data_IF_914450363140
#
_entry.id   IF_914450363140
#
_cell.length_a   1.000
_cell.length_b   1.000
_cell.length_c   1.000
_cell.angle_alpha   90.00
_cell.angle_beta   90.00
_cell.angle_gamma   90.00
#
_symmetry.space_group_name_H-M   'P 1'
#
loop_
_entity.id
_entity.type
_entity.pdbx_description
1 polymer ?
#
# COMPACT_ATOMS: atom_id res chain seq x y z
N UNK A 1 32.32 -3.74 -6.52
CA UNK A 1 31.99 -1.69 -7.24
C UNK A 1 32.59 -2.06 -8.40
N UNK A 2 31.44 -1.09 -8.80
CA UNK A 2 32.19 -0.70 -10.95
C UNK A 2 33.13 -0.12 -10.65
N UNK A 3 33.99 -0.72 -11.36
CA UNK A 3 35.34 0.69 -11.48
C UNK A 3 34.95 1.84 -11.87
N UNK A 4 35.85 2.81 -11.39
CA UNK A 4 35.56 4.10 -11.56
C UNK A 4 35.79 4.72 -12.75
N UNK A 5 35.89 4.12 -14.11
CA UNK A 5 36.06 4.16 -15.27
C UNK A 5 35.18 3.80 -16.38
N UNK A 6 34.44 3.28 -15.71
CA UNK A 6 32.32 3.23 -16.28
C UNK A 6 31.98 4.35 -16.22
N UNK A 7 31.96 4.95 -15.03
CA UNK A 7 30.78 6.26 -14.91
C UNK A 7 31.41 7.62 -15.59
N UNK A 8 32.85 7.37 -16.21
CA UNK A 8 33.71 8.60 -16.52
C UNK A 8 33.06 8.73 -18.52
N UNK A 9 32.39 7.42 -18.68
CA UNK A 9 32.19 6.95 -20.37
C UNK A 9 30.54 7.53 -20.58
N UNK A 10 29.83 7.87 -19.36
CA UNK A 10 28.39 8.33 -19.62
C UNK A 10 28.56 9.62 -19.92
N UNK A 11 28.22 9.84 -21.62
CA UNK A 11 28.69 11.34 -22.25
C UNK A 11 27.08 11.94 -22.04
N UNK A 12 26.36 11.06 -21.75
CA UNK A 12 24.81 11.86 -21.47
C UNK A 12 24.00 12.07 -20.43
N UNK A 13 23.75 13.69 -20.85
CA UNK A 13 23.34 14.65 -19.59
C UNK A 13 21.75 14.27 -18.72
N UNK A 14 21.64 12.82 -19.35
CA UNK A 14 20.01 12.40 -19.01
C UNK A 14 20.18 11.61 -18.07
N UNK A 15 20.04 11.72 -16.64
CA UNK A 15 19.82 10.03 -15.67
C UNK A 15 18.78 9.67 -15.44
N UNK A 16 17.76 8.84 -15.53
CA UNK A 16 16.89 8.12 -14.96
C UNK A 16 17.15 7.51 -13.82
N UNK A 17 16.25 7.92 -12.78
CA UNK A 17 16.22 7.33 -11.12
C UNK A 17 14.81 7.92 -11.11
N UNK A 18 14.32 6.88 -10.30
CA UNK A 18 12.66 7.44 -9.88
C UNK A 18 12.69 8.21 -9.37
N UNK A 19 10.95 8.93 -10.20
CA UNK A 19 10.35 10.06 -10.33
C UNK A 19 10.14 10.45 -8.82
N UNK A 20 11.35 10.39 -7.59
CA UNK A 20 10.82 11.34 -6.36
C UNK A 20 11.70 11.26 -5.41
N UNK A 21 11.41 11.70 -4.16
CA UNK A 21 12.54 12.31 -2.90
C UNK A 21 13.39 11.62 -3.15
N UNK A 22 13.76 10.28 -3.29
CA UNK A 22 14.45 9.14 -2.98
C UNK A 22 15.79 9.08 -3.80
N UNK A 23 14.83 8.66 -5.10
CA UNK A 23 15.77 8.80 -6.25
C UNK A 23 16.38 9.83 -6.64
N UNK A 24 15.62 10.82 -6.73
CA UNK A 24 16.65 12.28 -6.54
C UNK A 24 17.93 11.99 -5.86
N UNK A 25 17.65 11.70 -4.38
CA UNK A 25 18.64 11.35 -3.53
C UNK A 25 19.58 10.59 -3.99
N UNK A 26 19.40 9.40 -4.74
CA UNK A 26 20.32 8.26 -5.04
C UNK A 26 21.30 8.97 -6.14
N UNK A 27 20.14 9.49 -7.32
CA UNK A 27 20.83 10.13 -8.14
C UNK A 27 22.39 11.02 -7.72
N UNK A 28 22.04 12.53 -6.96
CA UNK A 28 23.34 13.74 -6.46
C UNK A 28 24.22 12.51 -5.62
N UNK A 29 24.18 11.67 -5.19
CA UNK A 29 24.86 11.10 -3.84
C UNK A 29 25.90 10.52 -5.06
N UNK A 30 25.53 9.46 -6.04
CA UNK A 30 26.41 9.04 -7.07
C UNK A 30 27.11 9.72 -7.84
N UNK A 31 26.17 10.97 -8.48
CA UNK A 31 26.69 11.80 -9.03
C UNK A 31 28.01 12.54 -8.78
N UNK A 32 28.05 13.07 -6.64
CA UNK A 32 28.77 13.49 -6.09
C UNK A 32 30.09 12.44 -6.21
N UNK A 33 29.40 11.06 -5.83
CA UNK A 33 31.03 10.18 -5.55
C UNK A 33 31.59 10.50 -6.92
N UNK A 34 31.07 10.41 -8.09
CA UNK A 34 31.83 10.02 -9.51
C UNK A 34 32.29 11.40 -9.32
N UNK A 35 32.76 12.78 -8.99
CA UNK A 35 33.31 13.72 -8.83
C UNK A 35 32.82 14.59 -10.14
N UNK A 36 31.59 14.24 -10.70
CA UNK A 36 31.15 14.86 -11.53
C UNK A 36 30.65 16.26 -11.65
N UNK A 37 31.02 17.44 -12.51
CA UNK A 37 30.96 18.83 -12.53
C UNK A 37 29.99 19.39 -13.45
N UNK A 38 29.85 18.82 -14.73
CA UNK A 38 28.47 18.82 -15.58
C UNK A 38 27.60 18.87 -15.56
N UNK A 39 27.07 20.36 -15.54
CA UNK A 39 25.43 20.34 -15.99
C UNK A 39 24.45 18.83 -16.46
N UNK A 40 23.40 19.07 -15.43
CA UNK A 40 22.76 18.05 -15.82
C UNK A 40 21.27 18.10 -16.22
N UNK A 41 20.28 17.68 -16.94
CA UNK A 41 18.45 17.93 -16.57
C UNK A 41 18.04 16.12 -16.15
N UNK A 42 17.00 16.50 -15.70
CA UNK A 42 15.90 15.33 -14.95
C UNK A 42 15.01 15.01 -16.00
N UNK A 43 15.42 13.59 -16.23
CA UNK A 43 13.72 13.19 -16.66
C UNK A 43 13.06 12.42 -15.60
N UNK A 44 11.95 12.88 -15.71
CA UNK A 44 11.20 12.81 -14.74
C UNK A 44 9.58 11.94 -15.54
N UNK A 45 9.54 10.44 -15.02
CA UNK A 45 8.63 9.73 -15.15
C UNK A 45 8.04 8.85 -14.49
N UNK A 46 6.48 8.58 -14.41
CA UNK A 46 5.71 8.03 -13.57
C UNK A 46 4.94 6.84 -13.88
N UNK A 47 5.05 6.76 -15.07
CA UNK A 47 5.09 5.25 -15.85
C UNK A 47 6.17 5.10 -17.00
N UNK A 48 6.56 4.02 -17.45
CA UNK A 48 7.13 2.86 -18.20
C UNK A 48 6.73 2.90 -19.39
N UNK A 49 5.32 3.60 -19.94
CA UNK A 49 5.31 3.11 -21.65
C UNK A 49 5.81 3.78 -22.24
N UNK A 50 5.60 3.73 -23.55
CA UNK A 50 6.96 4.07 -24.55
C UNK A 50 6.45 5.34 -24.78
N UNK A 51 5.44 5.96 -24.82
CA UNK A 51 5.28 7.20 -24.93
C UNK A 51 5.50 8.60 -23.98
N UNK A 52 4.85 7.63 -22.93
CA UNK A 52 5.27 8.60 -21.52
C UNK A 52 7.07 8.95 -21.67
N UNK A 53 7.79 7.88 -22.30
CA UNK A 53 9.19 7.90 -22.04
C UNK A 53 9.83 8.77 -23.22
N UNK A 54 9.34 8.87 -24.52
CA UNK A 54 9.29 9.81 -25.34
C UNK A 54 8.98 11.12 -24.90
N UNK A 55 7.86 11.42 -24.57
CA UNK A 55 7.56 12.95 -24.01
C UNK A 55 8.50 13.23 -22.41
N UNK A 56 8.39 12.42 -21.86
CA UNK A 56 9.61 12.44 -20.92
C UNK A 56 10.92 13.37 -21.26
N UNK A 57 11.36 12.54 -22.26
CA UNK A 57 12.33 12.71 -23.32
C UNK A 57 12.57 14.15 -23.72
N UNK A 58 11.40 14.54 -24.61
CA UNK A 58 11.32 16.27 -25.10
C UNK A 58 10.85 17.50 -23.64
N UNK A 59 10.95 17.17 -23.16
CA UNK A 59 10.45 17.66 -21.54
C UNK A 59 11.64 17.52 -20.43
N UNK A 60 12.90 17.53 -20.76
CA UNK A 60 13.69 17.49 -19.45
C UNK A 60 13.68 18.57 -18.91
N UNK A 61 13.54 18.79 -17.63
CA UNK A 61 13.99 19.93 -16.76
C UNK A 61 15.22 19.98 -15.89
N UNK A 62 15.53 21.40 -15.84
CA UNK A 62 16.80 21.35 -15.11
C UNK A 62 16.88 20.70 -13.47
N UNK A 63 18.07 20.37 -13.08
CA UNK A 63 18.30 20.05 -12.07
C UNK A 63 18.35 20.88 -10.98
N UNK A 64 18.42 22.68 -10.87
CA UNK A 64 17.79 22.79 -10.03
C UNK A 64 16.04 23.29 -9.76
N UNK A 65 15.73 22.45 -10.01
CA UNK A 65 14.19 22.80 -9.82
C UNK A 65 13.73 21.26 -8.81
N UNK A 66 14.93 20.69 -8.73
CA UNK A 66 14.92 19.75 -8.02
C UNK A 66 15.54 19.80 -6.39
N UNK A 67 16.41 20.81 -6.46
CA UNK A 67 17.52 21.34 -5.37
C UNK A 67 16.30 21.37 -3.86
N UNK A 68 15.11 21.66 -3.99
CA UNK A 68 14.26 21.39 -2.66
C UNK A 68 14.18 19.72 -2.55
N UNK A 69 13.83 19.28 -3.34
CA UNK A 69 13.40 18.08 -3.06
C UNK A 69 14.83 17.02 -2.21
N UNK A 70 15.76 17.19 -3.90
CA UNK A 70 17.03 16.78 -2.91
C UNK A 70 17.65 17.11 -1.36
N UNK A 71 17.55 18.12 -0.89
CA UNK A 71 17.66 19.09 0.37
C UNK A 71 16.56 17.85 1.24
N UNK A 72 15.43 17.69 0.97
CA UNK A 72 14.17 17.52 1.90
C UNK A 72 14.44 16.15 2.04
N UNK A 73 14.88 14.96 1.34
CA UNK A 73 15.44 13.69 1.37
C UNK A 73 16.45 13.65 2.29
N UNK A 74 18.04 14.41 1.65
CA UNK A 74 19.11 14.60 2.58
C UNK A 74 18.82 15.05 4.15
N UNK A 75 17.70 15.97 4.41
CA UNK A 75 17.75 16.30 5.52
C UNK A 75 17.10 14.89 6.54
N UNK A 76 16.14 14.40 5.91
CA UNK A 76 15.61 13.46 6.01
C UNK A 76 16.39 12.06 6.26
N UNK A 77 17.17 11.95 5.77
CA UNK A 77 18.56 10.57 5.84
C UNK A 77 19.44 11.08 7.16
N UNK A 78 19.71 12.41 6.90
CA UNK A 78 20.70 12.95 8.29
C UNK A 78 20.17 12.62 9.50
N UNK A 79 18.65 12.92 9.54
CA UNK A 79 17.66 13.58 11.14
C UNK A 79 17.83 11.89 11.34
N UNK A 80 17.50 10.82 10.54
CA UNK A 80 17.01 9.40 10.61
C UNK A 80 18.79 9.08 11.13
N UNK A 81 19.49 9.05 10.25
CA UNK A 81 20.79 8.69 11.51
C UNK A 81 21.13 9.50 12.45
N UNK A 82 21.43 10.56 12.26
CA UNK A 82 21.22 11.43 14.16
C UNK A 82 20.35 11.10 15.38
N UNK A 83 19.43 10.99 15.25
CA UNK A 83 18.44 10.54 16.44
C UNK A 83 18.45 8.84 16.79
N UNK A 84 18.90 7.90 15.36
CA UNK A 84 19.14 6.50 15.08
C UNK A 84 20.31 6.17 16.18
N UNK A 85 21.31 6.48 15.56
CA UNK A 85 22.55 6.34 16.00
C UNK A 85 22.78 6.42 17.67
N UNK A 86 22.57 7.80 17.97
CA UNK A 86 23.22 8.67 19.48
C UNK A 86 21.88 7.78 20.60
N UNK A 87 20.38 8.00 19.62
CA UNK A 87 19.73 7.03 20.98
C UNK A 87 19.44 5.84 21.07
N UNK A 88 20.36 4.67 20.39
CA UNK A 88 20.77 3.69 20.56
C UNK A 88 21.53 3.45 21.43
N UNK A 89 22.95 4.62 20.77
CA UNK A 89 23.92 3.86 21.96
C UNK A 89 23.59 4.21 23.45
N UNK A 90 22.60 5.38 23.27
CA UNK A 90 22.79 6.50 24.97
C UNK A 90 21.83 5.27 25.37
N UNK A 91 20.68 4.50 24.82
CA UNK A 91 20.17 3.12 25.44
C UNK A 91 20.83 2.26 25.65
N UNK A 92 21.82 1.53 24.97
CA UNK A 92 22.00 0.57 24.80
C UNK A 92 23.52 0.78 26.25
N UNK A 93 23.78 2.37 26.72
CA UNK A 93 24.81 2.54 27.30
C UNK A 93 23.61 2.33 29.04
N UNK A 94 22.77 2.92 28.98
CA UNK A 94 21.90 3.09 29.99
C UNK A 94 21.25 1.62 30.51
N UNK A 95 20.77 0.64 29.82
CA UNK A 95 20.62 -0.41 29.51
C UNK A 95 21.71 -2.04 29.49
N UNK A 96 22.56 -1.55 29.71
CA UNK A 96 23.67 -2.44 29.51
C UNK A 96 23.52 -3.56 28.65
N UNK A 97 22.63 -3.40 27.42
CA UNK A 97 22.84 -4.56 26.32
C UNK A 97 22.13 -3.82 25.04
N UNK A 98 22.75 -4.04 23.82
CA UNK A 98 22.10 -3.45 22.55
C UNK A 98 20.98 -2.96 22.55
N UNK A 99 20.56 -1.42 22.03
CA UNK A 99 19.24 -1.46 21.89
C UNK A 99 19.09 -0.31 20.68
N UNK A 100 18.13 -0.93 19.96
CA UNK A 100 17.87 -0.37 18.54
C UNK A 100 17.07 0.79 18.52
N UNK A 101 17.05 1.86 18.49
CA UNK A 101 15.94 2.95 17.97
C UNK A 101 16.50 3.42 16.45
N UNK A 102 15.18 3.11 16.11
CA UNK A 102 14.98 3.53 14.62
C UNK A 102 13.26 4.20 14.57
N UNK A 103 13.05 5.37 13.61
CA UNK A 103 12.19 6.03 13.18
C UNK A 103 11.08 4.73 12.81
N UNK A 104 11.03 3.29 12.46
CA UNK A 104 9.79 2.79 12.17
C UNK A 104 9.90 2.07 13.01
N UNK A 105 11.05 1.06 13.55
CA UNK A 105 11.02 -0.08 14.79
C UNK A 105 9.96 0.52 16.18
N UNK A 106 11.03 1.35 16.16
CA UNK A 106 10.45 1.80 18.08
C UNK A 106 8.94 2.34 18.06
N UNK A 107 8.61 3.09 16.80
CA UNK A 107 7.08 3.81 17.14
C UNK A 107 6.36 2.48 17.46
N UNK A 108 6.61 1.12 15.71
CA UNK A 108 5.83 -0.06 15.67
C UNK A 108 5.43 -0.85 17.31
N UNK A 109 7.18 -1.24 18.06
CA UNK A 109 7.61 -1.88 19.13
C UNK A 109 6.49 -0.91 20.48
N UNK A 110 6.20 0.69 20.21
CA UNK A 110 5.39 1.06 21.18
C UNK A 110 3.97 1.11 21.49
N UNK A 111 3.79 0.85 19.42
CA UNK A 111 2.20 0.38 19.15
C UNK A 111 1.89 -0.85 19.87
N UNK A 112 3.29 -1.64 19.59
CA UNK A 112 2.82 -3.11 20.66
C UNK A 112 2.26 -3.23 21.86
N UNK A 113 3.21 -2.62 22.23
CA UNK A 113 3.48 -2.41 23.74
C UNK A 113 1.92 -1.82 24.36
N UNK A 114 1.19 -0.35 24.13
CA UNK A 114 0.53 -0.23 24.54
C UNK A 114 -1.08 -1.05 24.07
N UNK A 115 -0.95 -1.93 22.75
CA UNK A 115 -1.58 -3.05 22.98
C UNK A 115 -1.77 -4.50 23.56
N UNK A 116 -0.52 -4.82 24.17
CA UNK A 116 -0.23 -5.41 24.93
C UNK A 116 -0.67 -5.06 25.89
N UNK A 117 -0.78 -4.19 26.78
CA UNK A 117 -1.23 -3.68 27.65
C UNK A 117 -2.78 -4.01 28.06
N UNK A 118 -3.39 -2.85 26.59
CA UNK A 118 -4.53 -2.88 27.19
C UNK A 118 -5.32 -4.02 26.85
N UNK A 119 -4.39 -5.34 26.16
CA UNK A 119 -5.30 -6.53 26.24
C UNK A 119 -4.96 -7.48 27.70
N UNK A 120 -4.09 -6.73 28.18
CA UNK A 120 -3.88 -7.29 29.50
C UNK A 120 -4.98 -6.57 30.98
N UNK A 121 -5.23 -5.87 30.66
CA UNK A 121 -6.13 -4.73 31.64
C UNK A 121 -7.92 -4.72 30.68
N UNK A 122 -7.46 -5.95 29.77
CA UNK A 122 -9.00 -5.96 29.46
C UNK A 122 -10.00 -6.43 30.16
N UNK A 123 -11.04 -5.59 30.88
CA UNK A 123 -11.93 -6.88 31.83
C UNK A 123 -13.33 -6.65 30.73
N UNK A 124 -14.08 -8.26 30.83
CA UNK A 124 -15.31 -8.38 30.23
C UNK A 124 -15.97 -7.86 30.67
N UNK A 125 -16.93 -7.27 29.98
CA UNK A 125 -18.36 -6.88 30.12
C UNK A 125 -19.58 -7.33 29.91
N UNK A 126 -20.29 -8.21 30.51
CA UNK A 126 -21.52 -9.43 30.10
C UNK A 126 -22.47 -8.25 29.82
N UNK A 127 -23.25 -9.37 28.79
CA UNK A 127 -24.25 -7.88 28.04
C UNK A 127 -25.29 -9.27 28.00
N UNK A 128 -26.23 -8.54 27.97
CA UNK A 128 -27.51 -9.66 27.74
C UNK A 128 -28.39 -9.70 26.11
N UNK A 129 -29.02 -10.63 25.74
CA UNK A 129 -30.15 -10.49 24.91
C UNK A 129 -30.86 -11.08 24.16
N UNK A 130 -31.75 -10.87 23.56
CA UNK A 130 -32.90 -11.99 23.84
C UNK A 130 -33.08 -12.13 21.84
N UNK A 131 -33.16 -13.62 22.04
CA UNK A 131 -33.22 -13.92 20.54
C UNK A 131 -34.51 -15.15 20.07
N UNK A 132 -35.19 -14.43 19.24
CA UNK A 132 -36.71 -15.06 19.27
C UNK A 132 -36.32 -16.01 17.48
N UNK A 133 -36.83 -17.33 17.48
CA UNK A 133 -36.99 -17.62 16.54
C UNK A 133 -38.10 -18.12 15.78
N UNK A 134 -38.60 -17.58 14.99
CA UNK A 134 -40.18 -18.01 14.33
C UNK A 134 -40.22 -18.91 13.37
N UNK A 135 -41.74 -19.26 13.47
CA UNK A 135 -41.93 -20.41 12.74
C UNK A 135 -41.75 -20.59 11.30
N UNK A 136 -41.38 -19.09 10.90
CA UNK A 136 -41.10 -19.39 9.05
C UNK A 136 -39.28 -19.69 9.31
N UNK A 137 -38.97 -19.91 10.67
CA UNK A 137 -36.83 -19.66 10.30
C UNK A 137 -36.44 -18.10 10.28
N UNK A 138 -37.29 -17.37 10.36
CA UNK A 138 -36.68 -15.91 10.57
C UNK A 138 -35.91 -15.56 11.73
N UNK A 139 -35.24 -14.53 12.26
CA UNK A 139 -34.41 -14.56 13.80
C UNK A 139 -34.88 -13.05 13.88
N UNK A 140 -35.04 -13.19 15.18
CA UNK A 140 -35.20 -11.50 15.94
C UNK A 140 -34.20 -11.33 16.94
N UNK A 141 -33.56 -10.28 17.00
CA UNK A 141 -32.63 -10.28 17.91
C UNK A 141 -32.80 -8.79 18.83
N UNK A 142 -32.65 -8.95 20.22
CA UNK A 142 -33.48 -7.39 21.26
C UNK A 142 -31.37 -6.24 20.74
N UNK A 143 -31.91 -5.60 21.70
CA UNK A 143 -30.98 -4.60 21.97
C UNK A 143 -30.06 -5.80 23.39
N UNK A 144 -28.86 -5.36 23.11
CA UNK A 144 -27.72 -5.53 24.68
C UNK A 144 -28.74 -4.70 25.65
N UNK A 145 -28.52 -5.51 26.70
CA UNK A 145 -29.00 -5.13 28.31
C UNK A 145 -27.66 -5.72 29.43
N UNK A 146 -27.75 -4.65 29.83
CA UNK A 146 -26.27 -4.60 30.32
C UNK A 146 -26.89 -5.49 32.24
N UNK A 147 -28.07 -5.62 32.50
CA UNK A 147 -28.51 -6.45 33.24
C UNK A 147 -29.65 -7.77 32.82
N UNK A 148 -29.48 -8.84 33.35
CA UNK A 148 -29.74 -9.92 33.32
C UNK A 148 -31.34 -10.06 33.34
N UNK A 149 -32.18 -9.07 34.49
CA UNK A 149 -33.75 -8.78 35.02
C UNK A 149 -34.23 -8.32 34.03
N UNK A 150 -33.38 -7.19 33.32
CA UNK A 150 -34.50 -6.55 31.96
C UNK A 150 -34.35 -7.27 30.72
N UNK A 151 -33.17 -8.35 30.57
CA UNK A 151 -33.42 -9.40 29.47
C UNK A 151 -34.78 -10.44 29.60
N UNK A 152 -34.38 -11.07 30.99
CA UNK A 152 -35.45 -11.77 31.47
C UNK A 152 -37.02 -11.45 31.61
N UNK A 153 -36.94 -10.04 31.88
CA UNK A 153 -38.29 -9.61 31.73
C UNK A 153 -38.92 -9.16 29.99
N UNK A 154 -37.86 -9.15 29.42
CA UNK A 154 -38.58 -9.15 27.52
C UNK A 154 -38.39 -10.22 27.60
N UNK A 155 -37.70 -11.51 27.83
CA UNK A 155 -38.24 -13.02 27.44
C UNK A 155 -39.88 -13.31 27.80
N UNK A 156 -40.03 -12.95 29.04
CA UNK A 156 -41.04 -13.38 30.24
C UNK A 156 -42.35 -12.78 29.18
N UNK A 157 -42.18 -11.53 28.74
CA UNK A 157 -43.22 -10.72 27.93
C UNK A 157 -43.76 -11.31 26.75
N UNK A 158 -42.13 -11.74 25.88
CA UNK A 158 -42.21 -12.50 24.63
C UNK A 158 -43.37 -13.85 24.48
N UNK A 159 -42.69 -14.62 25.80
CA UNK A 159 -43.48 -16.03 25.65
C UNK A 159 -45.12 -15.58 25.94
N UNK A 160 -45.46 -14.51 27.01
CA UNK A 160 -46.63 -14.62 27.41
C UNK A 160 -47.41 -14.31 25.95
N UNK A 161 -46.60 -13.50 24.88
CA UNK A 161 -47.65 -12.28 24.16
C UNK A 161 -48.07 -13.71 22.84
N UNK A 162 -47.08 -14.65 22.77
CA UNK A 162 -46.81 -15.71 21.81
C UNK A 162 -46.84 -15.49 20.21
N UNK A 163 -46.52 -13.83 20.39
CA UNK A 163 -46.45 -13.44 18.93
C UNK A 163 -46.34 -12.20 18.70
N UNK A 164 -45.47 -11.63 17.48
CA UNK A 164 -44.24 -10.74 17.16
C UNK A 164 -45.38 -9.73 16.24
N UNK A 165 -45.35 -8.38 15.82
CA UNK A 165 -45.73 -7.37 14.88
C UNK A 165 -44.35 -7.23 14.33
N UNK A 166 -44.27 -7.02 13.11
CA UNK A 166 -43.25 -6.01 12.19
C UNK A 166 -43.86 -4.51 11.90
N UNK A 167 -43.29 -4.17 13.02
CA UNK A 167 -44.10 -2.49 12.84
C UNK A 167 -43.52 -1.67 11.93
N UNK A 168 -42.05 -1.89 11.40
CA UNK A 168 -41.46 -1.45 10.04
C UNK A 168 -40.84 -2.26 9.86
N UNK A 169 -40.55 -2.26 8.44
CA UNK A 169 -39.63 -2.24 7.72
C UNK A 169 -38.73 -1.38 6.25
N UNK A 170 -37.79 -1.90 6.19
CA UNK A 170 -36.73 -0.43 5.79
C UNK A 170 -35.76 -1.52 4.52
N UNK A 171 -36.33 -1.42 3.72
CA UNK A 171 -35.40 -2.29 2.62
C UNK A 171 -34.56 -1.21 1.89
N UNK A 172 -33.32 -1.41 2.04
CA UNK A 172 -32.39 -0.42 1.90
C UNK A 172 -31.49 -0.84 0.55
N UNK A 173 -31.16 -0.62 -0.24
CA UNK A 173 -30.13 -0.96 -1.48
C UNK A 173 -28.93 -0.14 -1.20
N UNK A 174 -28.06 -1.77 -0.96
CA UNK A 174 -26.44 -1.33 -1.12
C UNK A 174 -25.50 -1.32 -2.44
N UNK A 175 -24.90 -0.07 -2.90
CA UNK A 175 -24.01 -0.03 -3.93
C UNK A 175 -22.20 -0.51 -3.48
N UNK A 176 -21.79 -1.56 -3.83
CA UNK A 176 -20.45 -1.91 -3.25
C UNK A 176 -19.20 -1.67 -4.55
N UNK A 177 -18.46 -0.78 -4.14
CA UNK A 177 -17.44 -0.24 -5.15
C UNK A 177 -16.68 -1.96 -5.44
N UNK A 178 -16.13 -1.71 -6.81
CA UNK A 178 -15.32 -2.78 -6.47
C UNK A 178 -13.69 -2.96 -5.90
N UNK A 179 -12.99 -4.15 -5.51
CA UNK A 179 -12.02 -3.61 -4.92
C UNK A 179 -10.89 -2.62 -5.70
N UNK A 180 -10.18 -1.62 -5.55
CA UNK A 180 -9.22 -1.03 -5.79
C UNK A 180 -8.14 -2.13 -6.46
N UNK A 181 -7.44 -1.31 -6.95
CA UNK A 181 -5.78 -2.07 -7.40
C UNK A 181 -5.63 -2.21 -6.13
N UNK A 182 -3.72 -2.77 -6.59
CA UNK A 182 -2.74 -3.29 -5.34
C UNK A 182 -1.99 -2.63 -5.27
N UNK A 183 -1.89 -1.86 -4.02
CA UNK A 183 -0.58 -1.55 -3.53
C UNK A 183 0.44 -2.60 -2.90
N UNK A 184 1.63 -2.33 -2.36
CA UNK A 184 2.33 -3.38 -1.77
C UNK A 184 1.37 -4.15 -0.66
N UNK A 185 0.84 -3.19 0.37
CA UNK A 185 0.07 -3.54 1.35
C UNK A 185 -1.33 -4.36 1.53
N UNK A 186 -1.83 -4.14 0.15
CA UNK A 186 -3.47 -4.44 0.04
C UNK A 186 -2.74 -6.35 -0.52
N UNK A 187 -1.70 -6.46 -1.80
CA UNK A 187 -1.00 -7.36 -2.01
C UNK A 187 -0.38 -8.13 -0.94
N UNK A 188 0.21 -8.11 -0.15
CA UNK A 188 0.79 -8.40 1.08
C UNK A 188 -0.56 -9.41 2.23
N UNK A 189 -1.37 -8.17 2.30
CA UNK A 189 -2.50 -8.60 3.52
C UNK A 189 -3.73 -9.94 2.62
N UNK A 190 -4.00 -9.79 1.44
CA UNK A 190 -4.71 -10.43 0.68
C UNK A 190 -3.95 -12.06 0.24
N UNK A 191 -2.89 -11.89 -0.24
CA UNK A 191 -1.33 -13.15 0.19
C UNK A 191 -1.56 -14.14 1.07
N UNK A 192 -1.54 -13.47 2.37
CA UNK A 192 -1.68 -13.66 3.73
C UNK A 192 -2.69 -14.65 3.80
N UNK A 193 -4.03 -13.72 3.65
CA UNK A 193 -5.34 -14.50 3.89
C UNK A 193 -5.54 -15.19 3.12
N UNK A 194 -4.98 -15.68 1.75
CA UNK A 194 -5.35 -16.60 0.68
C UNK A 194 -4.47 -17.67 0.73
N UNK A 195 -3.40 -17.68 1.11
CA UNK A 195 -2.20 -18.50 0.55
C UNK A 195 -1.43 -18.63 1.99
N UNK A 196 -1.56 -17.71 3.15
CA UNK A 196 -0.86 -17.86 4.64
C UNK A 196 0.85 -16.99 4.29
N UNK A 197 1.04 -16.79 3.16
CA UNK A 197 2.50 -16.00 2.85
C UNK A 197 2.59 -14.50 4.04
N UNK A 198 4.36 -14.99 4.39
CA UNK A 198 4.45 -13.51 5.18
C UNK A 198 4.50 -12.31 4.53
N UNK A 199 4.61 -11.31 4.91
CA UNK A 199 4.83 -9.75 4.17
C UNK A 199 6.18 -10.03 3.19
N UNK A 200 7.09 -10.48 4.13
CA UNK A 200 8.68 -10.65 3.45
C UNK A 200 8.66 -11.65 2.29
N UNK A 201 7.52 -13.11 1.97
CA UNK A 201 7.90 -13.38 0.94
C UNK A 201 6.91 -12.99 -0.03
N UNK A 202 5.52 -12.85 0.36
CA UNK A 202 5.47 -11.73 -0.62
C UNK A 202 5.76 -10.80 -1.01
N UNK A 203 6.73 -9.91 -0.86
CA UNK A 203 7.60 -9.02 -1.34
C UNK A 203 8.70 -9.81 -1.91
N UNK A 204 9.57 -10.68 -1.60
CA UNK A 204 10.05 -11.28 -2.58
C UNK A 204 9.80 -12.25 -3.52
N UNK A 205 9.09 -12.62 -3.84
CA UNK A 205 7.66 -13.23 -4.65
C UNK A 205 7.68 -12.05 -5.77
N UNK A 206 6.97 -10.53 -5.69
CA UNK A 206 6.51 -9.92 -6.18
C UNK A 206 7.98 -8.71 -6.82
N UNK A 207 8.92 -9.01 -5.98
CA UNK A 207 9.95 -8.31 -6.24
C UNK A 207 11.03 -9.44 -7.59
N UNK A 208 10.56 -10.55 -7.25
CA UNK A 208 11.38 -11.84 -8.69
C UNK A 208 10.64 -11.71 -9.57
N UNK A 209 9.20 -11.19 -9.58
CA UNK A 209 8.14 -11.35 -10.84
C UNK A 209 8.48 -9.75 -11.28
N UNK A 210 8.85 -8.41 -10.75
CA UNK A 210 9.29 -7.57 -11.49
C UNK A 210 10.75 -7.57 -11.89
N UNK A 211 11.80 -7.99 -11.77
CA UNK A 211 12.94 -8.35 -12.00
C UNK A 211 12.55 -9.31 -13.22
N UNK A 212 11.78 -10.34 -13.71
CA UNK A 212 11.53 -10.66 -14.83
C UNK A 212 10.79 -9.71 -16.05
N UNK A 213 9.95 -8.34 -15.22
CA UNK A 213 9.65 -7.92 -16.08
C UNK A 213 7.98 -8.33 -16.30
N UNK A 214 7.85 -9.36 -15.04
CA UNK A 214 5.86 -9.29 -15.56
C UNK A 214 5.15 -8.93 -14.80
N UNK A 215 5.51 -7.92 -13.52
CA UNK A 215 4.76 -6.71 -12.94
C UNK A 215 5.36 -5.50 -13.43
N UNK A 216 4.69 -4.44 -12.96
CA UNK A 216 4.89 -2.91 -12.38
C UNK A 216 5.78 -3.52 -11.18
N UNK A 217 6.47 -2.06 -10.91
CA UNK A 217 7.38 -2.13 -9.85
C UNK A 217 6.75 -2.31 -8.13
N UNK A 218 6.65 -3.33 -7.14
CA UNK A 218 6.08 -3.84 -6.83
C UNK A 218 6.21 -3.02 -4.88
N UNK A 219 7.19 -1.96 -4.58
CA UNK A 219 7.29 -1.21 -3.70
C UNK A 219 6.45 0.11 -4.09
N UNK A 220 5.08 0.13 -4.10
CA UNK A 220 4.02 1.40 -4.40
C UNK A 220 3.44 1.31 -3.26
N UNK A 221 2.93 2.32 -2.99
CA UNK A 221 1.89 2.81 -1.90
C UNK A 221 0.46 3.26 -2.61
N UNK A 222 0.48 3.48 -4.21
CA UNK A 222 -0.51 3.96 -4.78
C UNK A 222 -1.59 2.46 -5.31
N UNK A 223 -3.25 3.04 -5.19
CA UNK A 223 -3.76 2.02 -5.95
C UNK A 223 -4.46 3.04 -7.17
N UNK A 224 -4.00 3.43 -7.93
CA UNK A 224 -4.70 4.42 -9.26
C UNK A 224 -3.32 4.16 -10.05
N UNK A 225 -4.06 5.06 -11.37
CA UNK A 225 -2.98 4.40 -12.64
C UNK A 225 -2.71 6.12 -13.16
N UNK A 226 -2.22 6.43 -13.87
CA UNK A 226 -2.05 7.90 -14.45
C UNK A 226 -2.57 8.04 -15.59
N UNK A 227 -3.19 8.94 -15.89
CA UNK A 227 -3.96 9.28 -17.44
C UNK A 227 -3.29 8.59 -18.68
N UNK A 228 -2.19 8.55 -19.04
CA UNK A 228 -1.41 8.07 -19.93
C UNK A 228 -1.43 6.63 -20.08
N UNK A 229 -1.63 5.47 -18.89
CA UNK A 229 -2.27 4.47 -18.81
C UNK A 229 -3.29 4.33 -19.50
N UNK A 230 -4.30 4.97 -19.67
CA UNK A 230 -5.88 5.12 -19.66
C UNK A 230 -6.23 4.24 -20.99
N UNK A 231 -5.16 4.65 -22.30
CA UNK A 231 -5.59 4.00 -23.63
C UNK A 231 -5.26 2.39 -23.65
N UNK A 232 -4.47 1.81 -22.98
CA UNK A 232 -3.35 0.90 -22.78
C UNK A 232 -4.08 -0.23 -21.88
N UNK A 233 -4.66 0.27 -20.72
CA UNK A 233 -5.21 -0.77 -20.07
C UNK A 233 -6.21 -1.32 -20.60
N UNK A 234 -7.32 -1.34 -21.23
CA UNK A 234 -8.20 -2.67 -21.90
C UNK A 234 -7.52 -3.65 -22.86
N UNK A 235 -6.33 -2.87 -23.31
CA UNK A 235 -5.47 -4.45 -23.96
C UNK A 235 -4.58 -5.11 -22.81
N UNK A 236 -3.84 -4.85 -22.37
CA UNK A 236 -3.98 -5.31 -20.62
C UNK A 236 -4.45 -6.17 -20.12
N UNK A 237 -5.90 -5.77 -19.74
CA UNK A 237 -6.30 -6.45 -19.42
C UNK A 237 -7.56 -7.71 -19.99
N UNK A 238 -7.45 -7.55 -21.11
CA UNK A 238 -8.02 -8.31 -22.30
C UNK A 238 -6.51 -9.90 -22.23
N UNK A 239 -5.54 -9.25 -22.61
CA UNK A 239 -3.82 -10.42 -22.71
C UNK A 239 -3.52 -11.22 -21.47
N UNK A 240 -4.01 -10.16 -20.37
CA UNK A 240 -3.67 -10.50 -19.08
C UNK A 240 -4.67 -12.19 -18.61
N UNK A 241 -5.93 -11.50 -18.92
CA UNK A 241 -7.07 -12.46 -18.90
C UNK A 241 -7.25 -13.41 -19.40
N UNK A 242 -6.60 -13.61 -20.95
CA UNK A 242 -6.01 -14.99 -21.65
C UNK A 242 -5.22 -15.68 -21.28
N UNK A 243 -4.09 -15.07 -20.95
CA UNK A 243 -3.08 -15.89 -20.03
C UNK A 243 -3.73 -16.70 -18.86
N UNK A 244 -4.24 -16.26 -18.00
CA UNK A 244 -5.03 -16.74 -16.78
C UNK A 244 -6.40 -17.63 -17.11
N UNK A 245 -6.83 -17.45 -18.62
CA UNK A 245 -8.00 -18.66 -18.58
C UNK A 245 -9.20 -18.17 -17.97
N UNK A 246 -9.25 -16.69 -18.05
CA UNK A 246 -10.48 -15.77 -17.36
C UNK A 246 -11.72 -15.46 -18.66
N UNK A 247 -12.66 -16.79 -18.30
CA UNK A 247 -13.22 -16.98 -19.75
C UNK A 247 -14.24 -15.62 -20.45
N UNK A 248 -14.66 -15.19 -19.43
CA UNK A 248 -15.73 -14.08 -19.31
C UNK A 248 -14.66 -12.40 -19.27
N UNK A 249 -15.39 -11.60 -20.31
CA UNK A 249 -15.41 -10.28 -20.54
C UNK A 249 -15.88 -9.49 -19.27
N UNK A 250 -15.50 -9.05 -18.52
CA UNK A 250 -15.85 -8.21 -17.64
C UNK A 250 -15.95 -6.96 -18.33
N UNK A 251 -16.96 -6.02 -17.98
CA UNK A 251 -16.86 -4.17 -17.73
C UNK A 251 -15.60 -3.67 -17.22
N UNK A 252 -14.39 -3.38 -18.59
CA UNK A 252 -13.37 -2.15 -17.84
C UNK A 252 -14.19 -1.20 -17.64
N UNK A 253 -13.53 -0.48 -16.20
CA UNK A 253 -14.10 0.82 -15.60
C UNK A 253 -12.88 1.66 -15.89
N UNK A 254 -12.21 1.99 -16.66
CA UNK A 254 -10.98 2.57 -16.77
C UNK A 254 -11.13 3.73 -15.62
N UNK A 255 -12.16 4.53 -15.94
CA UNK A 255 -12.01 5.41 -15.05
C UNK A 255 -12.13 6.06 -13.53
N UNK A 256 -12.39 4.39 -13.38
CA UNK A 256 -12.48 4.03 -11.53
C UNK A 256 -11.52 3.69 -11.19
N UNK A 257 -10.55 3.82 -11.79
CA UNK A 257 -8.96 3.20 -12.02
C UNK A 257 -7.78 4.40 -11.92
N UNK A 258 -8.20 5.72 -12.95
CA UNK A 258 -7.21 6.67 -13.22
C UNK A 258 -7.17 7.67 -11.91
N UNK A 259 -6.42 7.87 -11.83
CA UNK A 259 -6.00 8.95 -10.87
C UNK A 259 -4.77 9.64 -10.32
N UNK A 260 -4.29 10.22 -11.32
CA UNK A 260 -2.49 10.78 -11.18
C UNK A 260 -2.46 11.31 -9.92
N UNK A 261 -3.76 12.13 -9.59
CA UNK A 261 -3.11 13.23 -8.35
C UNK A 261 -2.65 12.29 -7.48
N UNK A 262 -3.28 11.46 -7.16
CA UNK A 262 -3.42 10.26 -6.16
C UNK A 262 -2.06 9.23 -6.18
N UNK A 263 -1.50 9.44 -7.60
CA UNK A 263 -0.19 8.60 -8.26
C UNK A 263 1.16 9.08 -7.17
N UNK A 264 1.54 8.87 -6.37
CA UNK A 264 3.29 9.49 -6.41
C UNK A 264 4.27 9.28 -7.16
N UNK A 265 5.49 8.60 -6.11
CA UNK A 265 6.22 8.17 -6.98
C UNK A 265 6.25 6.68 -8.49
N UNK A 266 5.30 6.18 -7.88
CA UNK A 266 4.90 4.28 -8.58
C UNK A 266 3.11 4.76 -8.34
N UNK A 267 2.97 4.09 -10.00
CA UNK A 267 1.18 3.94 -10.00
C UNK A 267 0.78 2.16 -9.39
N UNK A 268 -0.16 1.99 -9.16
CA UNK A 268 -0.66 0.97 -8.83
C UNK A 268 0.23 -0.65 -9.10
N UNK A 269 0.39 -1.82 -9.00
CA UNK A 269 0.31 -3.03 -9.32
C UNK A 269 -0.33 -3.16 -10.54
N UNK A 270 0.29 -3.91 -11.44
CA UNK A 270 -0.01 -4.18 -12.75
C UNK A 270 0.52 -5.33 -13.34
N UNK A 271 -0.18 -6.89 -13.95
CA UNK A 271 1.13 -7.81 -14.96
C UNK A 271 1.22 -6.25 -15.70
N UNK A 272 2.20 -6.94 -16.66
CA UNK A 272 2.90 -6.20 -17.83
C UNK A 272 2.51 -7.33 -18.94
N UNK A 273 2.77 -6.50 -20.17
CA UNK A 273 2.37 -7.29 -21.70
C UNK A 273 3.52 -8.76 -21.32
N UNK A 274 4.44 -8.64 -21.14
CA UNK A 274 5.34 -9.76 -20.87
C UNK A 274 4.45 -10.85 -20.15
N UNK A 275 4.03 -10.55 -19.09
CA UNK A 275 2.87 -11.43 -17.97
C UNK A 275 2.10 -11.89 -19.01
N UNK A 276 1.37 -11.63 -19.90
CA UNK A 276 0.19 -12.05 -21.10
C UNK A 276 0.97 -13.27 -21.79
N UNK A 277 2.50 -13.42 -21.95
CA UNK A 277 3.13 -13.54 -23.35
C UNK A 277 4.07 -14.94 -22.67
N UNK A 278 3.86 -15.11 -21.04
CA UNK A 278 4.71 -15.85 -20.11
C UNK A 278 4.26 -17.56 -20.08
#
# INVERSE_FOLDING_TARGET
MPSSNNVRKVTSENYPTDAGREGELIFRLVYQQAGCKKSFSRLWLSSMEENAIREGFAHLKPSTEYDALYNAALCRERADWMVGINASRLFSCLYGQPLAVGRVMTPVLAMTVVREAAIAAFVPEKFYTVALTLADGGTASSKRFAQKVDAELLLANCRKEGRVTVQKMERKEKSESPPQLYDLTALQRDANRLFGFTAQQTLDYAQSLYEKRLITYPRTDSRFLTEDMAASLPGLVTDTGRAFAVEEPFPIHVQQVINGSKVTDHHALLPTKSMANA
#
